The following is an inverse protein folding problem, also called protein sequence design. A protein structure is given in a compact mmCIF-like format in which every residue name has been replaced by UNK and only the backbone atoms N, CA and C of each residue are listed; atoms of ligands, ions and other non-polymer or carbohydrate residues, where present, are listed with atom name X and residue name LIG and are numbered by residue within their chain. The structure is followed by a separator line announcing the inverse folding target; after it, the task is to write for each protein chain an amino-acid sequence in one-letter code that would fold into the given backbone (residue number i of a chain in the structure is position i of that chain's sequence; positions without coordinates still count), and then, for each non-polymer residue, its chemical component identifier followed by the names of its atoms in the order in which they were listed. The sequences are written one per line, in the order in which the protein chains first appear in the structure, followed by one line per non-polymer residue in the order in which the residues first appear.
data_IF_258998363530
#
_entry.id   IF_258998363530
#
_cell.length_a   1.000
_cell.length_b   1.000
_cell.length_c   1.000
_cell.angle_alpha   90.00
_cell.angle_beta   90.00
_cell.angle_gamma   90.00
#
_symmetry.space_group_name_H-M   'P 1'
#
loop_
_entity.id
_entity.type
_entity.pdbx_description
1 polymer ?
#
# COMPACT_ATOMS: atom_id res chain seq x y z
N UNK A 1 -14.95 -17.56 13.88
CA UNK A 1 -15.61 -17.08 12.42
C UNK A 1 -16.78 -16.36 12.83
N UNK A 2 -17.39 -15.50 12.08
CA UNK A 2 -18.54 -14.63 11.36
C UNK A 2 -18.73 -14.66 10.45
N UNK A 3 -19.95 -15.51 9.76
CA UNK A 3 -20.39 -14.93 8.29
C UNK A 3 -21.12 -13.82 8.29
N UNK A 4 -21.74 -12.89 7.63
CA UNK A 4 -22.52 -11.54 7.56
C UNK A 4 -22.85 -11.90 6.10
N UNK A 5 -24.08 -12.35 5.99
CA UNK A 5 -24.59 -12.40 4.29
C UNK A 5 -25.95 -10.89 4.78
N UNK A 6 -25.89 -10.05 3.56
CA UNK A 6 -26.72 -9.13 3.41
C UNK A 6 -27.55 -9.31 1.83
N UNK A 7 -28.63 -9.32 1.97
CA UNK A 7 -29.75 -9.09 0.79
C UNK A 7 -30.21 -8.07 1.08
N UNK A 8 -30.18 -7.59 -0.37
CA UNK A 8 -30.98 -6.21 -0.54
C UNK A 8 -31.72 -6.16 -1.56
N UNK A 9 -33.20 -5.69 -1.73
CA UNK A 9 -34.08 -6.18 -2.66
C UNK A 9 -33.85 -5.53 -4.30
N UNK A 10 -32.51 -5.08 -4.33
CA UNK A 10 -32.54 -4.44 -5.66
C UNK A 10 -31.86 -6.02 -6.56
N UNK A 11 -31.73 -7.01 -5.92
CA UNK A 11 -30.72 -8.24 -5.70
C UNK A 11 -28.98 -8.17 -5.91
N UNK A 12 -28.61 -7.07 -5.17
CA UNK A 12 -27.45 -7.02 -4.28
C UNK A 12 -27.09 -7.91 -3.12
N UNK A 13 -26.27 -8.95 -3.24
CA UNK A 13 -25.97 -9.51 -1.97
C UNK A 13 -24.20 -9.47 -1.64
N UNK A 14 -24.25 -9.47 -0.14
CA UNK A 14 -22.99 -9.19 0.00
C UNK A 14 -22.69 -9.93 1.17
N UNK A 15 -21.67 -10.69 0.85
CA UNK A 15 -21.13 -11.93 1.99
C UNK A 15 -19.65 -11.18 2.95
N UNK A 16 -19.92 -11.32 3.96
CA UNK A 16 -18.42 -10.66 4.66
C UNK A 16 -18.41 -11.69 5.73
N UNK A 17 -16.68 -12.47 5.97
CA UNK A 17 -16.57 -13.53 5.99
C UNK A 17 -15.32 -12.82 7.22
N UNK A 18 -15.19 -13.14 8.48
CA UNK A 18 -14.24 -12.28 9.35
C UNK A 18 -14.30 -14.00 10.39
N UNK A 19 -12.49 -13.65 10.40
CA UNK A 19 -12.20 -14.78 11.22
C UNK A 19 -10.76 -14.41 12.13
N UNK A 20 -10.83 -14.54 13.41
CA UNK A 20 -9.64 -14.41 14.10
C UNK A 20 -8.70 -15.32 13.50
N UNK A 21 -7.10 -15.08 13.85
CA UNK A 21 -5.97 -15.78 13.50
C UNK A 21 -4.91 -15.10 14.21
N UNK A 22 -3.85 -15.93 14.67
CA UNK A 22 -2.60 -15.66 15.41
C UNK A 22 -1.49 -15.02 14.62
N UNK A 23 -1.92 -15.97 13.39
CA UNK A 23 -1.36 -15.73 11.87
C UNK A 23 -1.59 -14.68 11.19
N UNK A 24 -1.44 -13.63 11.44
CA UNK A 24 -2.54 -12.55 10.49
C UNK A 24 -1.55 -12.24 8.80
N UNK A 25 -0.43 -12.46 8.34
CA UNK A 25 0.32 -12.56 7.68
C UNK A 25 0.03 -14.07 6.56
N UNK A 26 -0.51 -15.19 7.26
CA UNK A 26 -0.79 -16.13 6.31
C UNK A 26 -2.91 -16.06 6.20
N UNK A 27 -2.55 -16.15 4.53
CA UNK A 27 -4.11 -15.89 3.96
C UNK A 27 -4.75 -17.34 4.12
N UNK A 28 -5.47 -17.78 5.06
CA UNK A 28 -6.18 -18.91 4.92
C UNK A 28 -7.27 -18.91 3.51
N UNK A 29 -7.90 -17.98 3.10
CA UNK A 29 -8.08 -17.79 1.96
C UNK A 29 -7.46 -17.37 0.82
N UNK A 30 -6.64 -17.83 -0.13
CA UNK A 30 -5.97 -17.20 -1.31
C UNK A 30 -7.06 -16.82 -2.47
N UNK A 31 -6.49 -16.39 -3.29
CA UNK A 31 -7.28 -15.57 -4.33
C UNK A 31 -8.13 -16.83 -5.11
N UNK A 32 -7.22 -17.89 -5.16
CA UNK A 32 -7.91 -18.81 -6.32
C UNK A 32 -8.68 -19.36 -5.53
N UNK A 33 -9.00 -19.56 -4.21
CA UNK A 33 -10.36 -20.02 -3.94
C UNK A 33 -11.44 -19.09 -4.05
N UNK A 34 -10.67 -17.75 -3.48
CA UNK A 34 -12.08 -16.65 -3.97
C UNK A 34 -12.21 -16.95 -5.53
N UNK A 35 -11.92 -16.74 -6.98
CA UNK A 35 -11.90 -17.41 -7.79
C UNK A 35 -12.86 -18.17 -8.39
N UNK A 36 -12.35 -19.50 -7.53
CA UNK A 36 -13.38 -20.86 -7.44
C UNK A 36 -14.60 -20.40 -7.09
N UNK A 37 -14.93 -19.20 -6.28
CA UNK A 37 -16.23 -19.31 -5.24
C UNK A 37 -17.01 -18.31 -6.62
N UNK A 38 -16.05 -17.44 -7.02
CA UNK A 38 -16.98 -16.60 -8.55
C UNK A 38 -17.38 -17.55 -9.03
N UNK A 39 -16.87 -18.11 -9.22
CA UNK A 39 -17.03 -19.02 -10.76
C UNK A 39 -18.86 -20.07 -10.24
N UNK A 40 -18.55 -20.91 -9.20
CA UNK A 40 -19.72 -21.50 -8.51
C UNK A 40 -20.80 -20.16 -8.49
N UNK A 41 -20.52 -19.15 -8.09
CA UNK A 41 -21.91 -18.49 -8.07
C UNK A 41 -22.45 -18.06 -9.33
N UNK A 42 -21.58 -17.54 -9.91
CA UNK A 42 -22.29 -17.53 -11.73
C UNK A 42 -22.80 -18.74 -11.66
N UNK A 43 -22.26 -20.27 -12.03
CA UNK A 43 -23.19 -21.12 -12.38
C UNK A 43 -24.34 -21.29 -11.48
N UNK A 44 -24.37 -21.34 -10.71
CA UNK A 44 -25.64 -21.78 -9.48
C UNK A 44 -26.45 -20.72 -9.14
N UNK A 45 -26.44 -19.28 -9.24
CA UNK A 45 -27.01 -18.23 -9.44
C UNK A 45 -27.54 -17.92 -10.42
N UNK A 46 -28.24 -16.67 -10.89
CA UNK A 46 -28.25 -16.14 -12.39
C UNK A 46 -27.80 -14.57 -12.03
N UNK A 47 -26.09 -14.34 -11.92
CA UNK A 47 -25.76 -13.31 -11.50
C UNK A 47 -25.26 -12.81 -12.61
N UNK A 48 -25.43 -11.52 -12.49
CA UNK A 48 -24.89 -10.03 -13.52
C UNK A 48 -23.09 -10.26 -13.40
N UNK A 49 -22.88 -10.15 -12.10
CA UNK A 49 -21.33 -10.28 -11.80
C UNK A 49 -21.11 -10.75 -10.40
N UNK A 50 -20.12 -11.41 -9.82
CA UNK A 50 -19.51 -11.81 -8.79
C UNK A 50 -18.31 -11.61 -8.86
N UNK A 51 -17.85 -11.07 -7.69
CA UNK A 51 -16.45 -10.72 -7.79
C UNK A 51 -16.26 -10.76 -5.64
N UNK A 52 -15.20 -10.96 -5.68
CA UNK A 52 -14.18 -11.65 -4.20
C UNK A 52 -12.91 -11.03 -4.13
N UNK A 53 -12.76 -10.07 -3.19
CA UNK A 53 -12.35 -8.97 -2.96
C UNK A 53 -10.93 -9.57 -1.72
N UNK A 54 -9.32 -9.16 -2.32
CA UNK A 54 -8.65 -9.52 -1.52
C UNK A 54 -8.94 -9.28 0.24
N UNK A 55 -8.67 -10.43 1.16
CA UNK A 55 -9.11 -10.17 2.50
C UNK A 55 -7.75 -8.95 3.07
N UNK A 56 -9.17 -8.49 3.86
CA UNK A 56 -8.11 -7.16 4.72
C UNK A 56 -8.06 -7.47 5.93
N UNK A 57 -6.86 -7.60 6.14
CA UNK A 57 -6.09 -7.93 8.08
C UNK A 57 -6.15 -6.76 8.59
N UNK A 58 -6.88 -6.79 9.79
CA UNK A 58 -7.43 -5.88 10.84
C UNK A 58 -5.93 -6.28 11.59
N UNK A 59 -5.55 -5.02 12.23
CA UNK A 59 -4.73 -4.53 13.50
C UNK A 59 -3.56 -5.73 13.22
N UNK A 60 -2.81 -6.05 12.10
CA UNK A 60 -1.20 -6.74 12.04
C UNK A 60 -0.38 -5.52 12.91
N UNK A 61 0.33 -6.56 13.18
CA UNK A 61 1.68 -6.13 13.90
C UNK A 61 2.29 -5.00 13.52
N UNK A 62 2.61 -4.85 11.82
CA UNK A 62 3.34 -3.99 10.98
C UNK A 62 1.93 -3.61 10.03
N UNK A 63 1.34 -1.96 9.76
CA UNK A 63 0.05 -1.95 8.91
C UNK A 63 0.56 -1.91 7.49
N UNK A 64 0.41 -2.46 6.58
CA UNK A 64 0.76 -2.61 5.26
C UNK A 64 -0.43 -1.50 4.34
N UNK A 65 -1.13 -1.33 5.09
CA UNK A 65 -2.32 -0.29 4.29
C UNK A 65 -2.41 0.82 4.55
N UNK A 66 -1.88 1.72 3.74
CA UNK A 66 -1.95 3.11 3.30
C UNK A 66 -3.19 3.61 1.88
N UNK A 67 -3.22 5.15 2.17
CA UNK A 67 -4.18 5.64 1.28
C UNK A 67 -3.30 6.13 0.66
N UNK A 68 -3.88 6.53 -0.54
CA UNK A 68 -3.38 7.56 -1.63
C UNK A 68 -3.87 9.04 -1.61
N UNK A 69 -3.12 9.63 -2.41
CA UNK A 69 -3.48 10.92 -2.06
C UNK A 69 -4.77 11.45 -3.11
N UNK A 70 -5.77 10.66 -3.71
CA UNK A 70 -6.80 10.48 -3.94
C UNK A 70 -7.91 9.41 -3.23
N UNK A 71 -7.91 9.06 -1.80
CA UNK A 71 -8.26 8.26 -0.76
C UNK A 71 -8.63 6.92 -1.34
N UNK A 72 -7.67 6.41 -2.05
CA UNK A 72 -7.60 4.75 -3.03
C UNK A 72 -6.85 4.18 -1.54
N UNK A 73 -7.28 2.93 -1.28
CA UNK A 73 -6.58 1.57 -0.74
C UNK A 73 -5.70 1.12 -0.86
N UNK A 74 -4.38 1.17 -0.25
CA UNK A 74 -3.02 0.78 -0.72
C UNK A 74 -2.45 -0.54 0.05
N UNK A 75 -2.51 -1.80 -0.32
CA UNK A 75 -1.79 -2.43 0.01
C UNK A 75 -0.41 -2.85 -0.27
N UNK A 76 0.78 -2.51 0.68
CA UNK A 76 2.29 -2.77 0.53
C UNK A 76 2.83 -4.22 1.01
N UNK A 77 4.16 -4.42 0.54
CA UNK A 77 4.47 -5.62 0.88
C UNK A 77 5.65 -5.58 1.87
N UNK A 78 5.35 -4.94 3.03
CA UNK A 78 6.32 -4.83 3.83
C UNK A 78 6.34 -5.80 4.65
N UNK A 79 7.88 -6.02 5.25
CA UNK A 79 8.31 -6.96 6.34
C UNK A 79 8.64 -6.81 7.17
N UNK A 80 8.23 -5.42 7.65
CA UNK A 80 8.36 -4.27 9.20
C UNK A 80 8.92 -3.10 9.03
N UNK A 81 9.23 -2.55 10.01
CA UNK A 81 9.19 -1.34 10.36
C UNK A 81 10.36 -1.39 11.05
N UNK A 82 11.36 -0.25 10.17
CA UNK A 82 13.37 -0.34 10.26
C UNK A 82 13.37 0.71 11.30
N UNK A 83 12.34 2.09 11.37
CA UNK A 83 12.52 3.05 12.08
C UNK A 83 11.56 3.74 12.31
N UNK A 84 11.36 4.13 13.41
CA UNK A 84 9.91 4.66 14.11
C UNK A 84 10.46 5.83 15.11
N UNK A 85 9.79 7.30 14.86
CA UNK A 85 10.65 8.03 15.63
C UNK A 85 8.49 9.14 15.60
N UNK A 86 8.53 9.58 16.77
CA UNK A 86 7.95 10.79 16.84
C UNK A 86 8.75 11.72 16.87
N UNK A 87 9.27 13.29 15.97
CA UNK A 87 9.69 13.62 15.98
C UNK A 87 8.99 15.41 16.94
N UNK A 88 9.58 16.22 16.84
CA UNK A 88 8.93 17.58 17.13
C UNK A 88 7.53 18.34 16.57
N UNK A 89 8.09 17.61 14.99
CA UNK A 89 6.82 18.44 13.83
C UNK A 89 6.57 17.20 13.18
N UNK A 90 6.53 15.97 13.38
CA UNK A 90 6.18 15.02 12.16
C UNK A 90 6.46 13.23 12.93
N UNK A 91 6.10 12.38 12.39
CA UNK A 91 5.99 10.94 12.88
C UNK A 91 6.82 10.54 11.49
N UNK A 92 7.99 10.55 11.78
CA UNK A 92 8.99 9.26 11.12
C UNK A 92 8.98 8.27 10.79
N UNK A 93 8.50 7.64 9.81
CA UNK A 93 8.92 6.23 9.75
C UNK A 93 9.59 5.26 8.87
N UNK A 94 10.27 4.44 8.63
CA UNK A 94 10.69 3.71 7.39
C UNK A 94 10.08 2.13 7.18
N UNK A 95 9.66 1.96 6.79
CA UNK A 95 9.09 0.57 5.89
C UNK A 95 9.96 -0.55 5.10
N UNK A 96 10.31 -1.38 5.79
CA UNK A 96 10.53 -2.11 4.52
C UNK A 96 10.05 -3.05 3.78
N UNK A 97 10.11 -2.50 2.59
CA UNK A 97 9.32 -3.17 1.18
C UNK A 97 10.07 -3.83 0.43
N UNK A 98 9.44 -5.22 0.25
CA UNK A 98 10.24 -6.39 -0.37
C UNK A 98 10.20 -5.54 -2.43
N UNK A 99 9.36 -4.78 -2.76
CA UNK A 99 9.48 -4.36 -4.00
C UNK A 99 9.97 -3.26 -4.61
N UNK A 100 9.98 -1.91 -3.22
CA UNK A 100 10.52 -0.95 -3.42
C UNK A 100 11.85 -0.59 -2.53
N UNK A 101 12.20 -1.38 -1.81
CA UNK A 101 13.36 -1.02 -0.52
C UNK A 101 12.70 -0.70 0.57
N UNK A 102 13.34 0.36 0.78
CA UNK A 102 13.15 0.77 2.01
C UNK A 102 12.38 2.55 2.01
N UNK A 103 11.01 2.24 2.15
CA UNK A 103 9.98 3.18 2.06
C UNK A 103 9.88 4.37 3.36
N UNK A 104 10.26 5.52 2.89
CA UNK A 104 10.05 6.83 4.18
C UNK A 104 8.49 7.37 3.70
N UNK A 105 7.87 7.24 4.96
CA UNK A 105 6.88 7.24 5.56
C UNK A 105 6.65 8.86 6.73
N UNK A 106 5.68 10.00 6.35
CA UNK A 106 6.25 11.03 7.26
C UNK A 106 4.84 11.05 7.26
N UNK A 107 4.30 11.11 8.63
CA UNK A 107 2.81 11.58 9.24
C UNK A 107 1.51 10.57 8.62
N UNK A 108 2.27 9.06 8.55
CA UNK A 108 1.55 8.02 7.36
C UNK A 108 1.09 8.67 6.07
N UNK A 109 2.15 9.65 5.72
CA UNK A 109 2.10 9.35 3.83
C UNK A 109 3.59 8.97 3.54
N UNK A 110 3.05 8.51 1.97
CA UNK A 110 4.57 8.20 2.08
C UNK A 110 5.20 9.06 1.09
N UNK A 111 6.25 9.37 1.18
CA UNK A 111 7.17 9.82 0.25
C UNK A 111 7.85 9.53 -0.59
N UNK A 112 8.90 8.60 -0.17
CA UNK A 112 9.67 8.31 -1.52
C UNK A 112 10.51 6.44 -0.80
N UNK A 113 10.52 6.10 -2.00
CA UNK A 113 11.28 4.47 -1.62
C UNK A 113 12.83 4.48 -2.35
N UNK A 114 13.96 3.73 -2.07
CA UNK A 114 14.96 3.78 -2.60
C UNK A 114 14.35 3.55 -4.22
N UNK A 115 13.90 2.65 -4.28
CA UNK A 115 13.41 2.39 -5.77
C UNK A 115 13.19 3.25 -6.62
N UNK A 116 12.93 4.79 -6.12
CA UNK A 116 12.02 5.90 -6.45
C UNK A 116 13.10 6.85 -7.49
N UNK A 117 13.98 6.11 -7.99
CA UNK A 117 14.99 7.25 -8.62
C UNK A 117 14.33 7.98 -9.63
N UNK A 118 13.44 7.48 -10.97
CA UNK A 118 12.65 8.51 -11.31
C UNK A 118 12.02 9.53 -11.08
N UNK A 119 11.52 9.00 -10.12
CA UNK A 119 11.15 10.61 -9.07
C UNK A 119 12.13 11.72 -9.34
N UNK A 120 13.11 11.45 -8.33
CA UNK A 120 14.47 12.41 -8.61
C UNK A 120 14.90 12.90 -9.71
N UNK A 121 14.89 12.24 -10.58
CA UNK A 121 15.61 12.26 -12.08
C UNK A 121 14.46 13.36 -13.21
N UNK A 122 13.12 12.75 -12.42
CA UNK A 122 11.98 13.57 -13.36
C UNK A 122 12.08 15.01 -12.67
N UNK A 123 12.30 15.30 -11.28
CA UNK A 123 12.24 16.53 -10.49
C UNK A 123 13.60 17.35 -11.01
N UNK A 124 14.54 16.90 -11.35
CA UNK A 124 15.94 17.27 -11.50
C UNK A 124 16.10 17.73 -13.27
N UNK A 125 14.89 17.46 -13.64
CA UNK A 125 15.09 16.97 -14.98
C UNK A 125 16.48 17.07 -15.80
N UNK A 126 16.84 15.42 -15.04
CA UNK A 126 17.96 14.98 -15.26
C UNK A 126 18.29 14.57 -17.20
N UNK A 127 19.51 14.76 -17.68
CA UNK A 127 20.18 14.93 -18.55
C UNK A 127 19.39 15.98 -19.98
N UNK A 128 19.04 17.00 -19.18
CA UNK A 128 18.54 18.03 -19.97
C UNK A 128 19.54 19.47 -18.96
N UNK A 129 19.44 19.56 -17.70
CA UNK A 129 20.35 20.25 -17.49
C UNK A 129 21.39 19.85 -16.65
N UNK A 130 22.29 21.04 -17.08
CA UNK A 130 24.17 20.39 -16.33
C UNK A 130 24.09 21.51 -15.05
N UNK A 131 24.25 20.63 -14.01
CA UNK A 131 24.54 21.23 -12.56
C UNK A 131 25.88 22.22 -12.44
N UNK A 132 26.79 22.06 -13.12
CA UNK A 132 28.13 21.90 -12.99
C UNK A 132 28.05 23.50 -12.56
N UNK A 133 29.00 23.86 -11.71
CA UNK A 133 29.10 25.31 -11.16
C UNK A 133 28.41 26.15 -10.76
N UNK A 134 26.73 25.70 -11.11
CA UNK A 134 25.49 25.90 -10.12
C UNK A 134 25.24 26.50 -8.59
N UNK A 135 24.97 27.57 -8.71
CA UNK A 135 24.36 27.42 -6.96
C UNK A 135 22.90 27.15 -7.27
N UNK A 136 22.52 25.96 -6.22
CA UNK A 136 21.18 24.89 -6.12
C UNK A 136 20.56 25.24 -4.71
N UNK A 137 19.59 25.91 -4.82
CA UNK A 137 18.41 25.71 -3.27
C UNK A 137 17.60 24.71 -3.61
N UNK A 138 17.99 23.53 -2.48
CA UNK A 138 16.45 22.61 -2.09
C UNK A 138 16.37 23.09 -0.88
N UNK A 139 14.81 22.96 -1.40
CA UNK A 139 13.91 23.23 -0.02
C UNK A 139 13.07 22.00 0.21
N UNK A 140 13.90 21.35 1.79
CA UNK A 140 13.44 20.30 2.06
C UNK A 140 14.05 19.25 1.58
N UNK A 141 13.50 18.14 1.11
CA UNK A 141 14.93 16.92 0.70
C UNK A 141 15.05 15.98 1.52
N UNK A 142 14.75 15.94 2.96
CA UNK A 142 16.02 15.68 3.59
C UNK A 142 15.58 13.29 3.68
N UNK A 143 15.39 13.22 2.95
CA UNK A 143 15.47 11.99 1.93
C UNK A 143 17.10 11.90 1.52
N UNK A 144 17.70 13.40 0.79
CA UNK A 144 19.19 13.05 0.68
C UNK A 144 19.17 12.59 -0.91
N UNK A 145 18.25 11.93 -1.59
CA UNK A 145 18.78 11.43 -3.23
C UNK A 145 19.38 12.75 -3.81
N UNK A 146 18.52 14.14 -3.66
CA UNK A 146 18.70 15.37 -4.30
C UNK A 146 20.42 15.75 -3.77
N UNK A 147 21.11 15.98 -3.26
CA UNK A 147 22.24 15.77 -2.91
C UNK A 147 23.10 14.96 -3.38
N UNK A 148 22.87 13.70 -3.86
CA UNK A 148 23.47 12.93 -4.24
C UNK A 148 24.09 12.75 -5.34
N UNK A 149 22.74 13.27 -5.98
CA UNK A 149 22.30 13.41 -7.87
C UNK A 149 22.86 14.49 -8.20
N UNK A 150 23.60 15.78 -8.12
CA UNK A 150 24.10 16.76 -8.44
C UNK A 150 25.69 16.86 -8.93
#
# INVERSE_FOLDING_TARGET
MTLSVKLYSNGLVTATVEYYTDQVNEHKIANDHGRALEKQLMAKFDCSVAKVLPAIKRAPPVNPYFTSSDDRLLEYDTDGIVFEEQSKFQKVQIYSTKSFGNLLVLDDLQNLAEQDLPYTHGLMNKDKEDFAGKEILILGGGDGPFCGSC
#
